data_IF_854153738099
#
_entry.id   IF_854153738099
#
_cell.length_a   1.000
_cell.length_b   1.000
_cell.length_c   1.000
_cell.angle_alpha   90.00
_cell.angle_beta   90.00
_cell.angle_gamma   90.00
#
_symmetry.space_group_name_H-M   'P 1'
#
loop_
_entity.id
_entity.type
_entity.pdbx_description
1 polymer ?
#
# COMPACT_ATOMS: atom_id res chain seq x y z
N UNK A 1 4.48 0.11 -6.27
CA UNK A 1 4.74 -0.90 -4.97
C UNK A 1 5.98 -0.31 -4.22
N UNK A 2 5.39 -0.88 -2.63
CA UNK A 2 6.31 -0.41 -1.74
C UNK A 2 7.79 -0.23 -1.45
N UNK A 3 8.89 0.51 -1.20
CA UNK A 3 10.26 0.44 -1.37
C UNK A 3 11.39 -0.05 -0.46
N UNK A 4 10.69 -1.61 0.05
CA UNK A 4 11.40 -2.33 0.97
C UNK A 4 12.52 -2.93 -0.11
N UNK A 5 13.63 -3.02 0.59
CA UNK A 5 14.86 -3.83 0.09
C UNK A 5 14.67 -5.26 -0.24
N UNK A 6 13.73 -5.96 -0.09
CA UNK A 6 13.10 -7.18 -0.75
C UNK A 6 12.78 -7.41 -2.23
N UNK A 7 12.39 -6.17 -2.73
CA UNK A 7 11.39 -5.87 -4.08
C UNK A 7 12.86 -5.47 -5.08
N UNK A 8 14.44 -4.99 -4.33
CA UNK A 8 15.93 -4.39 -5.28
C UNK A 8 16.91 -5.54 -4.95
N UNK A 9 16.47 -6.88 -4.51
CA UNK A 9 17.09 -7.72 -4.24
C UNK A 9 17.57 -8.38 -5.91
N UNK A 10 19.35 -9.02 -5.43
CA UNK A 10 20.00 -9.05 -7.68
C UNK A 10 18.88 -10.25 -8.04
N UNK A 11 18.06 -10.98 -7.24
CA UNK A 11 16.97 -12.35 -7.95
C UNK A 11 15.92 -11.56 -8.24
N UNK A 12 15.52 -10.45 -8.09
CA UNK A 12 13.96 -10.06 -8.27
C UNK A 12 14.16 -8.97 -9.39
N UNK A 13 15.46 -8.61 -9.54
CA UNK A 13 16.32 -7.58 -10.44
C UNK A 13 16.18 -8.03 -11.60
N UNK A 14 17.02 -9.73 -11.59
CA UNK A 14 17.11 -10.54 -12.68
C UNK A 14 16.05 -11.00 -13.17
N UNK A 15 15.17 -11.45 -12.35
CA UNK A 15 13.97 -11.85 -12.84
C UNK A 15 13.07 -10.88 -13.57
N UNK A 16 12.86 -9.50 -13.34
CA UNK A 16 12.27 -8.53 -13.61
C UNK A 16 13.17 -8.12 -15.57
N UNK A 17 14.27 -8.17 -15.56
CA UNK A 17 15.07 -8.29 -16.70
C UNK A 17 14.74 -9.41 -17.95
N UNK A 18 13.96 -10.67 -17.28
CA UNK A 18 13.79 -11.00 -18.34
C UNK A 18 12.21 -11.52 -18.61
N UNK A 19 11.49 -10.61 -17.74
CA UNK A 19 10.15 -10.32 -18.40
C UNK A 19 9.82 -8.91 -18.26
N UNK A 20 9.63 -8.28 -19.54
CA UNK A 20 10.07 -7.12 -19.76
C UNK A 20 8.46 -6.77 -19.73
N UNK A 21 7.76 -7.48 -19.52
CA UNK A 21 5.97 -6.93 -19.61
C UNK A 21 5.85 -6.03 -17.83
N UNK A 22 6.98 -6.85 -17.30
CA UNK A 22 6.22 -6.02 -15.85
C UNK A 22 7.48 -4.74 -15.42
N UNK A 23 7.09 -3.34 -15.37
CA UNK A 23 8.00 -2.33 -14.65
C UNK A 23 7.34 -2.18 -13.43
N UNK A 24 8.46 -2.09 -12.65
CA UNK A 24 8.07 -1.57 -11.40
C UNK A 24 8.53 -0.21 -10.79
N UNK A 25 7.38 0.34 -10.78
CA UNK A 25 6.87 1.81 -10.08
C UNK A 25 7.19 1.68 -8.19
N UNK A 26 8.16 1.91 -7.84
CA UNK A 26 8.71 2.34 -6.47
C UNK A 26 7.50 3.64 -6.26
N UNK A 27 7.25 3.70 -4.60
CA UNK A 27 6.91 5.05 -3.97
C UNK A 27 7.95 5.49 -3.43
N UNK A 28 8.17 7.14 -2.90
CA UNK A 28 9.53 7.31 -2.71
C UNK A 28 9.53 7.20 -1.29
N UNK A 29 10.71 7.32 -0.80
CA UNK A 29 10.68 7.05 0.44
C UNK A 29 10.06 7.52 1.47
N UNK A 30 9.65 7.55 2.86
CA UNK A 30 8.52 8.06 3.20
C UNK A 30 6.98 8.05 2.94
N UNK A 31 6.94 7.75 1.68
CA UNK A 31 5.25 8.10 0.89
C UNK A 31 4.65 6.86 0.90
N UNK A 32 4.39 6.01 1.81
CA UNK A 32 3.87 4.43 1.32
C UNK A 32 2.46 4.50 1.24
N UNK A 33 2.20 6.04 1.45
CA UNK A 33 0.61 6.59 1.57
C UNK A 33 0.33 6.70 0.21
N UNK A 34 0.89 6.94 -0.76
CA UNK A 34 0.84 7.09 -2.33
C UNK A 34 0.57 5.10 -2.88
N UNK A 35 0.73 4.48 -2.50
CA UNK A 35 0.26 3.10 -2.65
C UNK A 35 -0.85 3.03 -2.15
N UNK A 36 -1.99 2.32 -3.14
CA UNK A 36 -3.25 2.05 -2.98
C UNK A 36 -3.30 0.65 -1.66
N UNK A 37 -2.48 -0.52 -1.70
CA UNK A 37 -2.49 -1.42 -1.21
C UNK A 37 -1.74 -1.02 0.34
N UNK A 38 -1.26 -0.17 0.63
CA UNK A 38 -1.15 0.63 1.99
C UNK A 38 -2.62 1.20 2.42
N UNK A 39 -3.10 1.69 1.76
CA UNK A 39 -4.68 1.90 2.24
C UNK A 39 -5.58 1.16 2.31
N UNK A 40 -5.23 -0.06 1.59
CA UNK A 40 -5.55 -1.11 1.79
C UNK A 40 -5.62 -1.67 3.63
N UNK A 41 -4.36 -2.09 3.60
CA UNK A 41 -4.46 -2.51 5.05
C UNK A 41 -4.37 -1.48 5.75
N UNK A 42 -4.39 -0.19 5.61
CA UNK A 42 -4.98 0.40 7.13
C UNK A 42 -5.90 0.48 7.26
N UNK A 43 -6.86 0.45 5.98
CA UNK A 43 -8.55 0.35 6.24
C UNK A 43 -8.62 -0.91 6.96
N UNK A 44 -8.06 -2.30 6.63
CA UNK A 44 -8.34 -3.35 7.33
C UNK A 44 -7.96 -3.24 8.68
N UNK A 45 -7.19 -3.11 8.97
CA UNK A 45 -6.28 -3.26 10.59
C UNK A 45 -6.95 -1.92 11.47
N UNK A 46 -7.88 -1.34 10.57
CA UNK A 46 -8.93 -0.23 11.25
C UNK A 46 -11.00 -0.93 11.67
N UNK A 47 -10.72 -1.89 10.35
CA UNK A 47 -12.27 -1.98 10.69
C UNK A 47 -12.25 -3.37 11.03
N UNK A 48 -11.09 -4.18 10.43
CA UNK A 48 -11.42 -5.37 11.03
C UNK A 48 -10.10 -6.13 11.87
N UNK A 49 -8.89 -5.83 12.24
CA UNK A 49 -8.20 -5.90 12.94
C UNK A 49 -7.75 -5.38 14.40
N UNK A 50 -7.87 -4.42 14.29
CA UNK A 50 -7.60 -3.26 15.68
C UNK A 50 -8.18 -3.66 16.92
N UNK A 51 -9.47 -4.35 16.99
CA UNK A 51 -10.34 -4.39 18.11
C UNK A 51 -11.15 -5.70 18.23
N UNK A 52 -9.91 -6.96 17.42
CA UNK A 52 -10.35 -7.95 16.99
C UNK A 52 -9.69 -8.86 18.12
N UNK A 53 -10.20 -10.36 18.88
CA UNK A 53 -9.39 -10.92 19.02
C UNK A 53 -9.40 -12.21 18.54
N UNK A 54 -8.36 -12.98 18.63
CA UNK A 54 -8.66 -14.68 17.46
C UNK A 54 -7.96 -15.61 18.58
N UNK A 55 -8.60 -16.88 18.60
CA UNK A 55 -8.73 -17.87 19.32
C UNK A 55 -7.29 -18.49 17.87
N UNK A 56 -6.47 -18.18 17.22
CA UNK A 56 -5.38 -18.93 16.60
C UNK A 56 -5.39 -17.94 15.48
N UNK A 57 -4.29 -18.67 14.40
CA UNK A 57 -3.91 -18.25 12.88
C UNK A 57 -5.35 -18.81 12.03
N UNK A 58 -6.01 -19.58 11.88
CA UNK A 58 -6.90 -20.05 11.30
C UNK A 58 -8.10 -18.96 11.50
N UNK A 59 -8.28 -18.86 12.89
CA UNK A 59 -9.35 -17.88 12.32
C UNK A 59 -9.59 -16.43 12.47
N UNK A 60 -8.22 -15.80 12.51
CA UNK A 60 -7.35 -14.72 11.72
C UNK A 60 -7.63 -14.59 10.08
N UNK A 61 -7.11 -16.08 9.91
CA UNK A 61 -7.21 -16.19 8.37
C UNK A 61 -8.50 -15.66 7.74
N UNK A 62 -9.36 -16.54 8.52
CA UNK A 62 -10.98 -16.77 7.74
C UNK A 62 -11.66 -15.38 7.98
N UNK A 63 -11.07 -14.30 9.43
CA UNK A 63 -11.40 -13.35 9.00
C UNK A 63 -10.94 -12.07 7.96
N UNK A 64 -9.78 -12.84 7.67
CA UNK A 64 -8.79 -11.39 6.66
C UNK A 64 -9.58 -11.90 5.28
N UNK A 65 -9.93 -13.38 5.21
CA UNK A 65 -10.38 -13.56 3.67
C UNK A 65 -11.97 -13.24 3.77
N UNK A 66 -13.12 -13.29 4.64
CA UNK A 66 -14.54 -12.22 4.78
C UNK A 66 -13.77 -10.65 4.60
N UNK A 67 -13.09 -10.33 5.10
CA UNK A 67 -13.37 -8.79 5.02
C UNK A 67 -12.49 -8.37 3.41
N UNK A 68 -11.85 -9.03 3.39
CA UNK A 68 -11.20 -9.25 1.33
C UNK A 68 -12.85 -9.29 0.59
N UNK A 69 -13.31 -10.40 1.08
CA UNK A 69 -14.91 -11.19 0.07
C UNK A 69 -15.41 -9.84 0.27
N UNK A 70 -16.08 -9.03 1.48
CA UNK A 70 -16.82 -7.80 1.80
C UNK A 70 -16.47 -6.38 1.09
N UNK A 71 -14.62 -6.01 0.99
CA UNK A 71 -14.40 -5.03 -0.05
C UNK A 71 -14.57 -5.52 -1.18
N UNK A 72 -14.37 -6.81 -1.67
CA UNK A 72 -14.45 -6.51 -2.97
C UNK A 72 -15.71 -6.46 -3.29
N UNK A 73 -16.62 -6.79 -2.92
CA UNK A 73 -18.23 -6.79 -3.22
C UNK A 73 -18.62 -5.51 -3.40
N UNK A 74 -18.26 -4.16 -2.80
CA UNK A 74 -18.29 -2.94 -2.97
C UNK A 74 -16.94 -2.28 -3.55
N UNK A 75 -16.14 -2.51 -4.12
CA UNK A 75 -14.80 -2.29 -4.26
C UNK A 75 -15.44 -0.72 -5.36
N UNK A 76 -14.60 -0.03 -5.21
CA UNK A 76 -14.72 1.62 -6.32
C UNK A 76 -13.14 1.72 -6.66
N UNK A 77 -13.09 2.09 -7.86
CA UNK A 77 -11.90 2.68 -8.23
C UNK A 77 -11.13 3.48 -7.42
N UNK A 78 -9.96 3.72 -7.01
CA UNK A 78 -9.47 5.01 -6.29
C UNK A 78 -9.27 5.96 -7.29
N UNK A 79 -9.85 7.01 -6.67
CA UNK A 79 -9.22 8.50 -7.22
C UNK A 79 -9.05 9.35 -6.67
N UNK A 80 -7.79 10.25 -6.44
CA UNK A 80 -7.42 11.28 -6.68
C UNK A 80 -8.28 12.40 -6.08
N UNK A 81 -8.41 12.90 -4.81
CA UNK A 81 -9.56 13.79 -4.90
C UNK A 81 -9.06 15.02 -5.02
N UNK A 82 -7.27 15.05 -4.89
CA UNK A 82 -6.20 16.12 -4.69
C UNK A 82 -5.63 16.32 -6.35
N UNK A 83 -5.73 18.06 -7.08
CA UNK A 83 -4.84 17.56 -7.88
C UNK A 83 -3.13 17.59 -7.65
N UNK A 84 -2.14 16.82 -8.60
CA UNK A 84 -0.84 17.54 -8.17
C UNK A 84 -0.14 18.36 -8.15
N UNK A 85 -0.84 19.42 -8.51
CA UNK A 85 -0.20 20.60 -8.56
C UNK A 85 -0.62 20.88 -6.98
N UNK A 86 -1.60 20.97 -6.31
CA UNK A 86 -2.03 21.51 -5.14
C UNK A 86 -1.41 20.56 -4.14
N UNK A 87 -1.58 19.12 -4.21
CA UNK A 87 -0.02 18.03 -3.23
C UNK A 87 1.39 18.74 -3.29
N UNK A 88 1.94 19.21 -4.70
CA UNK A 88 3.11 19.74 -4.62
C UNK A 88 3.27 21.33 -3.66
N UNK A 89 2.57 21.87 -4.00
CA UNK A 89 2.07 23.39 -3.34
C UNK A 89 2.17 22.71 -1.95
N UNK A 90 1.44 22.08 -1.57
CA UNK A 90 1.15 21.84 -0.11
C UNK A 90 2.57 21.15 0.64
N UNK A 91 3.00 20.35 0.31
CA UNK A 91 4.51 19.67 0.79
C UNK A 91 5.56 21.13 0.15
N UNK A 92 5.43 21.75 -0.88
CA UNK A 92 6.13 23.07 -1.06
C UNK A 92 6.34 24.35 0.21
N UNK A 93 5.09 24.25 0.66
CA UNK A 93 4.99 25.01 1.96
C UNK A 93 5.40 24.44 3.02
N UNK A 94 5.86 23.12 3.15
CA UNK A 94 6.00 22.52 4.71
C UNK A 94 7.63 22.76 4.46
N UNK A 95 7.70 23.62 6.18
CA UNK A 95 9.40 23.60 6.22
C UNK A 95 9.81 22.41 6.26
N UNK A 96 11.10 22.29 5.20
CA UNK A 96 12.11 21.04 5.29
C UNK A 96 12.77 20.39 6.46
N UNK A 97 12.41 19.80 7.19
CA UNK A 97 12.90 19.02 8.73
C UNK A 97 14.44 18.85 8.49
N UNK A 98 15.08 20.17 9.22
CA UNK A 98 16.35 19.73 9.06
C UNK A 98 16.88 18.22 9.32
N UNK A 99 17.49 17.90 7.70
CA UNK A 99 18.46 16.72 8.05
C UNK A 99 19.76 17.05 8.54
#
# INVERSE_FOLDING_TARGET
MGNVGSHKHPKVRAWLARHPRWTFRFTTTSAPWLNAVAGFFSTLTRCRLRRSSFTGVVDLQAAIERAIAEHNRRARPFVWTKPANDILAAVGRSHNPSV
#
